data_IF_115145337442
#
_entry.id   IF_115145337442
#
_cell.length_a   1.000
_cell.length_b   1.000
_cell.length_c   1.000
_cell.angle_alpha   90.00
_cell.angle_beta   90.00
_cell.angle_gamma   90.00
#
_symmetry.space_group_name_H-M   'P 1'
#
loop_
_entity.id
_entity.type
_entity.pdbx_description
1 polymer ?
#
# COMPACT_ATOMS: atom_id res chain seq x y z
N UNK A 1 7.05 33.24 -3.23
CA UNK A 1 6.88 31.97 -3.42
C UNK A 1 6.93 31.63 -1.90
N UNK A 2 5.59 30.68 -1.55
CA UNK A 2 4.99 29.99 -0.91
C UNK A 2 5.75 28.93 -0.24
N UNK A 3 6.35 28.75 1.31
CA UNK A 3 7.37 27.38 1.66
C UNK A 3 6.54 26.60 1.63
N UNK A 4 7.10 25.46 0.87
CA UNK A 4 6.70 24.28 0.96
C UNK A 4 7.25 23.84 2.26
N UNK A 5 6.24 23.59 3.13
CA UNK A 5 6.50 22.91 4.31
C UNK A 5 7.65 21.86 4.17
N UNK A 6 8.80 21.94 4.53
CA UNK A 6 9.57 20.59 4.90
C UNK A 6 9.20 19.69 6.14
N UNK A 7 8.23 18.72 5.39
CA UNK A 7 7.52 17.48 6.45
C UNK A 7 9.14 16.85 7.06
N UNK A 8 9.71 16.75 8.19
CA UNK A 8 10.50 15.52 8.26
C UNK A 8 9.43 14.55 8.81
N UNK A 9 8.27 14.35 8.41
CA UNK A 9 7.71 13.09 8.83
C UNK A 9 6.79 12.71 7.48
N UNK A 10 7.02 11.68 6.70
CA UNK A 10 6.18 11.34 5.29
C UNK A 10 4.91 11.56 5.68
N UNK A 11 3.83 12.27 4.98
CA UNK A 11 2.62 12.65 5.25
C UNK A 11 2.17 11.25 4.86
N UNK A 12 0.87 11.35 5.64
CA UNK A 12 0.03 10.27 5.24
C UNK A 12 -0.70 10.42 4.27
N UNK A 13 -1.04 10.98 3.34
CA UNK A 13 -1.89 11.50 1.79
C UNK A 13 -0.55 12.00 1.44
N UNK A 14 -0.46 11.35 0.30
CA UNK A 14 0.57 11.58 -0.75
C UNK A 14 -0.21 12.01 -2.05
N UNK A 15 0.52 13.70 -2.80
CA UNK A 15 -0.08 13.92 -4.16
C UNK A 15 0.63 12.65 -4.78
N UNK A 16 -0.16 12.41 -6.22
CA UNK A 16 0.63 11.49 -7.48
C UNK A 16 1.86 11.45 -7.75
N UNK A 17 2.66 12.45 -7.54
CA UNK A 17 3.91 12.64 -7.58
C UNK A 17 4.95 11.65 -6.79
N UNK A 18 4.29 11.94 -5.41
CA UNK A 18 4.91 11.41 -4.55
C UNK A 18 5.06 10.38 -4.04
N UNK A 19 3.89 9.97 -4.72
CA UNK A 19 2.86 8.16 -4.81
C UNK A 19 3.30 7.32 -5.30
N UNK A 20 3.61 7.53 -6.66
CA UNK A 20 4.85 7.37 -7.71
C UNK A 20 6.01 7.33 -7.11
N UNK A 21 6.62 8.29 -6.73
CA UNK A 21 8.20 7.74 -5.80
C UNK A 21 7.97 6.76 -4.67
N UNK A 22 7.25 7.04 -4.12
CA UNK A 22 6.75 5.99 -3.29
C UNK A 22 7.15 4.43 -3.14
N UNK A 23 6.11 4.03 -4.27
CA UNK A 23 6.36 2.90 -4.91
C UNK A 23 7.56 2.36 -6.11
N UNK A 24 7.99 3.45 -6.47
CA UNK A 24 9.25 3.13 -7.25
C UNK A 24 8.73 3.26 -8.80
N UNK A 25 7.66 3.84 -8.98
CA UNK A 25 6.50 3.98 -10.37
C UNK A 25 6.62 4.95 -10.75
N UNK A 26 6.88 5.06 -12.47
CA UNK A 26 6.10 6.27 -12.94
C UNK A 26 4.41 7.04 -12.61
N UNK A 27 4.28 8.27 -12.38
CA UNK A 27 3.35 8.17 -12.52
C UNK A 27 2.42 7.69 -13.53
N UNK A 28 2.02 7.68 -14.79
CA UNK A 28 1.83 7.44 -15.18
C UNK A 28 0.97 5.81 -15.26
N UNK A 29 2.24 4.66 -15.01
CA UNK A 29 1.58 3.56 -14.22
C UNK A 29 1.02 3.82 -13.27
N UNK A 30 1.38 4.56 -11.80
CA UNK A 30 0.39 4.70 -10.59
C UNK A 30 -1.26 4.90 -11.56
N UNK A 31 -1.01 5.98 -12.35
CA UNK A 31 -2.36 6.48 -12.67
C UNK A 31 -3.68 4.99 -13.23
N UNK A 32 -2.89 4.32 -13.72
CA UNK A 32 -3.19 2.87 -14.14
C UNK A 32 -3.13 1.85 -13.09
N UNK A 33 -2.90 1.93 -12.19
CA UNK A 33 -2.88 0.66 -10.90
C UNK A 33 -4.13 1.42 -9.99
N UNK A 34 -5.19 0.28 -9.76
CA UNK A 34 -6.48 0.43 -9.33
C UNK A 34 -6.52 0.85 -8.19
N UNK A 35 -5.22 1.70 -7.43
CA UNK A 35 -5.14 1.81 -6.16
C UNK A 35 -6.68 3.28 -5.58
N UNK A 36 -7.29 2.97 -4.55
CA UNK A 36 -8.52 3.49 -3.60
C UNK A 36 -7.20 5.10 -3.35
N UNK A 37 -8.63 6.59 -4.18
CA UNK A 37 -8.10 7.88 -3.70
C UNK A 37 -8.75 8.30 -3.05
N UNK A 38 -8.47 9.46 -2.04
CA UNK A 38 -8.90 9.59 -0.95
C UNK A 38 -9.06 11.87 -1.95
N UNK A 39 -10.52 11.82 -1.25
CA UNK A 39 -10.89 13.19 -1.83
C UNK A 39 -10.68 14.19 -0.49
N UNK A 40 -10.09 15.14 -0.60
CA UNK A 40 -9.67 16.36 -0.23
C UNK A 40 -10.27 17.64 -0.16
N UNK A 41 -11.03 18.09 -0.42
CA UNK A 41 -11.79 19.24 -1.68
C UNK A 41 -11.57 19.17 -2.61
N UNK A 42 -10.72 20.15 -3.68
CA UNK A 42 -10.81 19.60 -5.31
C UNK A 42 -9.45 18.71 -5.51
N UNK A 43 -8.62 18.13 -4.20
CA UNK A 43 -7.49 17.25 -4.27
C UNK A 43 -7.48 16.06 -4.35
N UNK A 44 -7.23 14.94 -5.44
CA UNK A 44 -7.11 13.50 -5.13
C UNK A 44 -5.66 13.36 -4.44
N UNK A 45 -5.89 12.58 -3.27
CA UNK A 45 -4.63 12.25 -2.45
C UNK A 45 -4.29 10.35 -2.12
N UNK A 46 -3.44 10.02 -2.24
CA UNK A 46 -3.16 8.42 -1.98
C UNK A 46 -3.00 8.70 -0.27
N UNK A 47 -3.32 7.42 -0.02
CA UNK A 47 -2.60 7.20 1.42
C UNK A 47 -1.83 6.35 1.65
N UNK A 48 -0.87 6.92 2.26
CA UNK A 48 0.72 5.56 2.34
C UNK A 48 0.00 4.31 2.80
N UNK A 49 -0.86 3.94 3.98
CA UNK A 49 -1.30 2.92 4.15
C UNK A 49 -2.07 1.94 2.47
N UNK A 50 -2.58 2.49 2.06
CA UNK A 50 -3.54 2.09 1.17
C UNK A 50 -2.33 1.77 -0.46
N UNK A 51 -1.12 2.20 0.06
CA UNK A 51 -0.29 1.72 -1.62
C UNK A 51 0.76 0.97 -0.09
N UNK A 52 0.72 0.50 0.59
CA UNK A 52 1.72 -0.72 1.15
C UNK A 52 0.66 -1.77 1.44
N UNK A 53 -0.87 -1.69 1.76
CA UNK A 53 -1.50 -2.36 1.08
C UNK A 53 -1.40 -3.10 -0.53
N UNK A 54 -1.48 -2.47 -0.99
CA UNK A 54 -1.28 -2.25 -2.62
C UNK A 54 0.35 -3.49 -3.04
N UNK A 55 1.30 -2.98 -2.57
CA UNK A 55 2.51 -3.41 -2.17
C UNK A 55 2.67 -5.04 -2.15
N UNK A 56 1.95 -4.96 -0.61
CA UNK A 56 1.89 -6.55 0.03
C UNK A 56 0.86 -7.55 -0.10
N UNK A 57 -0.08 -7.04 -1.42
CA UNK A 57 -0.77 -7.49 -1.93
C UNK A 57 -0.25 -8.34 -3.32
N UNK A 58 1.10 -8.29 -3.78
CA UNK A 58 1.83 -8.33 -5.04
C UNK A 58 2.51 -9.68 -5.56
N UNK A 59 2.45 -10.23 -6.05
CA UNK A 59 3.16 -11.34 -6.03
C UNK A 59 4.51 -11.35 -5.92
N UNK A 60 4.98 -12.20 -5.58
CA UNK A 60 6.51 -11.97 -5.21
C UNK A 60 7.22 -13.07 -6.44
N UNK A 61 8.01 -13.06 -7.07
CA UNK A 61 8.61 -13.67 -8.27
C UNK A 61 8.94 -15.17 -7.62
N UNK A 62 8.24 -16.34 -7.74
CA UNK A 62 9.37 -17.63 -7.45
C UNK A 62 8.16 -18.27 -5.79
N UNK A 63 7.40 -17.03 -5.46
CA UNK A 63 6.56 -17.65 -4.59
C UNK A 63 5.15 -17.91 -4.34
N UNK A 64 5.05 -18.37 -5.94
CA UNK A 64 4.21 -19.27 -6.22
C UNK A 64 3.67 -20.89 -5.68
N UNK A 65 5.01 -21.33 -4.97
CA UNK A 65 4.71 -22.69 -4.54
C UNK A 65 4.14 -22.58 -3.32
N UNK A 66 2.68 -22.02 -2.46
CA UNK A 66 2.22 -22.68 -1.66
C UNK A 66 2.52 -22.09 -0.11
N UNK A 67 2.37 -20.44 0.09
CA UNK A 67 2.42 -20.27 1.47
C UNK A 67 1.30 -20.77 1.91
N UNK A 68 1.41 -21.84 2.29
CA UNK A 68 0.66 -22.43 3.78
C UNK A 68 0.13 -21.73 4.95
N UNK A 69 -0.99 -20.74 4.49
CA UNK A 69 -1.04 -20.09 5.77
C UNK A 69 -1.32 -20.37 7.27
N UNK A 70 -0.15 -20.34 7.64
CA UNK A 70 -0.39 -21.34 9.24
C UNK A 70 -0.99 -21.01 10.26
N UNK A 71 -2.30 -21.01 10.16
CA UNK A 71 -3.09 -20.01 11.09
C UNK A 71 -3.03 -21.37 12.20
N UNK A 72 -3.30 -21.14 13.31
CA UNK A 72 -3.08 -21.60 14.59
C UNK A 72 -4.54 -22.31 15.07
N UNK A 73 -5.34 -21.89 14.23
CA UNK A 73 -6.93 -22.74 14.49
C UNK A 73 -6.45 -24.34 13.85
N UNK A 74 -5.48 -24.49 12.55
CA UNK A 74 -5.46 -25.79 11.92
C UNK A 74 -4.36 -26.81 13.41
N UNK A 75 -3.20 -25.99 13.92
CA UNK A 75 -2.32 -27.00 14.78
C UNK A 75 -3.11 -27.38 16.09
N UNK A 76 -3.68 -26.32 16.71
CA UNK A 76 -4.11 -26.56 18.32
C UNK A 76 -5.52 -26.92 18.38
N UNK A 77 -6.23 -27.31 17.48
CA UNK A 77 -7.97 -27.29 17.43
C UNK A 77 -8.62 -28.19 18.09
N UNK A 78 -7.84 -29.67 18.45
CA UNK A 78 -8.33 -30.98 19.35
C UNK A 78 -8.65 -30.56 20.70
N UNK A 79 -10.03 -30.06 20.79
CA UNK A 79 -10.61 -30.55 22.23
C UNK A 79 -10.38 -32.09 22.55
N UNK A 80 -9.97 -32.43 23.66
CA UNK A 80 -9.98 -33.84 23.87
C UNK A 80 -11.64 -34.03 24.46
N UNK A 81 -11.77 -35.50 24.28
CA UNK A 81 -12.85 -35.92 24.54
C UNK A 81 -12.55 -37.14 25.10
#
# INVERSE_FOLDING_TARGET
>A
MMARAELTFAPRLLPSPQAAAYLGVSETTLRGLNIPRKVLGGKRLYDRLALDEYADSLTMEGLDTGVEVNTCRGKFGRRAS
#
